data_IF_177865227488
#
_entry.id   IF_177865227488
#
_cell.length_a   1.000
_cell.length_b   1.000
_cell.length_c   1.000
_cell.angle_alpha   90.00
_cell.angle_beta   90.00
_cell.angle_gamma   90.00
#
_symmetry.space_group_name_H-M   'P 1'
#
loop_
_entity.id
_entity.type
_entity.pdbx_description
1 polymer ?
#
# COMPACT_ATOMS: atom_id res chain seq x y z
N UNK A 1 -20.91 -2.50 8.32
CA UNK A 1 -20.30 -2.43 6.61
C UNK A 1 -21.95 -2.51 5.86
N UNK A 2 -22.51 -1.38 5.40
CA UNK A 2 -23.94 -1.66 4.91
C UNK A 2 -23.64 -2.37 3.20
N UNK A 3 -24.73 -2.82 3.63
CA UNK A 3 -25.54 -3.54 2.54
C UNK A 3 -25.40 -2.97 0.65
N UNK A 4 -25.31 -1.60 0.55
CA UNK A 4 -24.97 -0.65 -0.81
C UNK A 4 -23.92 -0.17 -0.73
N UNK A 5 -22.89 -0.85 -0.45
CA UNK A 5 -21.51 -0.78 -1.10
C UNK A 5 -21.22 -1.26 -2.84
N UNK A 6 -21.68 -0.71 -4.04
CA UNK A 6 -21.54 -1.15 -5.49
C UNK A 6 -20.13 -2.17 -5.48
N UNK A 7 -20.12 -3.02 -5.39
CA UNK A 7 -18.84 -4.02 -5.65
C UNK A 7 -18.05 -4.17 -6.76
N UNK A 8 -19.08 -3.47 -8.06
CA UNK A 8 -18.47 -3.44 -9.46
C UNK A 8 -18.18 -2.20 -9.81
N UNK A 9 -18.30 -1.07 -8.30
CA UNK A 9 -17.15 0.44 -8.87
C UNK A 9 -15.91 0.09 -8.67
N UNK A 10 -15.52 -1.05 -8.07
CA UNK A 10 -14.20 -1.23 -7.94
C UNK A 10 -13.57 -1.58 -9.36
N UNK A 11 -12.65 -0.60 -9.86
CA UNK A 11 -12.06 -1.06 -11.16
C UNK A 11 -10.36 -0.55 -11.67
N UNK A 12 -9.86 -1.22 -10.69
CA UNK A 12 -8.45 -0.58 -10.74
C UNK A 12 -7.85 -1.27 -12.17
N UNK A 13 -8.04 -1.92 -13.12
CA UNK A 13 -7.58 -2.58 -14.00
C UNK A 13 -8.13 -2.27 -15.33
N UNK A 14 -9.33 -1.73 -15.14
CA UNK A 14 -10.54 -1.31 -16.00
C UNK A 14 -11.16 -2.76 -16.59
N UNK A 15 -12.06 -2.09 -17.13
CA UNK A 15 -12.97 -3.32 -18.58
C UNK A 15 -13.06 -3.31 -19.18
N UNK A 16 -13.67 -4.69 -20.03
CA UNK A 16 -14.25 -4.66 -21.16
C UNK A 16 -12.72 -4.71 -22.16
N UNK A 17 -12.76 -4.67 -23.43
CA UNK A 17 -11.36 -4.89 -24.89
C UNK A 17 -10.38 -3.90 -24.22
N UNK A 18 -10.45 -3.21 -23.76
CA UNK A 18 -8.92 -2.45 -23.25
C UNK A 18 -9.02 -2.80 -21.73
N UNK A 19 -9.23 -3.15 -20.72
CA UNK A 19 -8.87 -3.67 -19.39
C UNK A 19 -7.76 -4.28 -19.70
N UNK A 20 -6.87 -3.73 -18.68
CA UNK A 20 -5.07 -4.04 -18.34
C UNK A 20 -5.21 -5.55 -18.76
N UNK A 21 -4.17 -5.79 -19.31
CA UNK A 21 -3.56 -7.47 -20.03
C UNK A 21 -2.65 -7.59 -18.73
N UNK A 22 -2.16 -7.30 -17.66
CA UNK A 22 -1.34 -7.42 -16.77
C UNK A 22 -2.25 -7.89 -15.32
N UNK A 23 -3.30 -8.04 -15.64
CA UNK A 23 -4.32 -7.66 -14.31
C UNK A 23 -4.12 -9.19 -13.70
N UNK A 24 -4.12 -10.30 -13.93
CA UNK A 24 -4.18 -11.77 -13.61
C UNK A 24 -2.32 -11.76 -13.12
N UNK A 25 -1.92 -11.22 -14.03
CA UNK A 25 -0.38 -11.25 -13.24
C UNK A 25 -0.05 -10.47 -12.09
N UNK A 26 -0.26 -8.96 -12.29
CA UNK A 26 -0.34 -8.42 -10.88
C UNK A 26 -1.15 -8.71 -9.85
N UNK A 27 -1.75 -9.59 -10.34
CA UNK A 27 -3.20 -9.72 -8.99
C UNK A 27 -2.51 -11.19 -8.56
N UNK A 28 -1.90 -11.96 -9.04
CA UNK A 28 -0.60 -12.86 -8.60
C UNK A 28 0.21 -12.79 -7.82
N UNK A 29 1.25 -11.94 -8.23
CA UNK A 29 2.72 -11.67 -7.96
C UNK A 29 2.72 -10.40 -6.71
N UNK A 30 1.43 -9.33 -6.68
CA UNK A 30 1.49 -8.66 -6.13
C UNK A 30 1.33 -9.18 -4.50
N UNK A 31 0.12 -10.26 -4.39
CA UNK A 31 -0.13 -10.75 -3.38
C UNK A 31 0.64 -12.20 -2.85
N UNK A 32 1.90 -12.59 -3.82
CA UNK A 32 2.97 -13.35 -3.19
C UNK A 32 3.96 -12.44 -3.08
N UNK A 33 4.57 -11.39 -3.51
CA UNK A 33 5.33 -10.35 -2.94
C UNK A 33 4.87 -9.99 -1.79
N UNK A 34 4.19 -9.19 -1.68
CA UNK A 34 3.48 -8.73 -0.30
C UNK A 34 3.30 -10.12 0.89
N UNK A 35 2.81 -10.73 0.60
CA UNK A 35 2.70 -11.83 1.77
C UNK A 35 4.11 -12.33 1.85
N UNK A 36 4.92 -13.14 1.06
CA UNK A 36 6.09 -13.08 1.49
C UNK A 36 7.59 -12.25 2.29
N UNK A 37 6.95 -10.72 2.02
CA UNK A 37 7.43 -9.63 3.18
C UNK A 37 6.91 -9.27 4.73
N UNK A 38 5.69 -9.61 4.19
CA UNK A 38 4.58 -9.82 5.30
C UNK A 38 5.01 -10.52 6.46
N UNK A 39 5.52 -12.12 5.90
CA UNK A 39 5.92 -13.02 6.52
C UNK A 39 6.63 -13.33 7.63
N UNK A 40 8.06 -12.56 6.58
CA UNK A 40 9.47 -12.60 6.93
C UNK A 40 9.90 -11.10 7.75
N UNK A 41 9.18 -9.84 7.78
CA UNK A 41 9.27 -8.71 8.72
C UNK A 41 8.24 -8.12 9.02
N UNK A 42 8.33 -7.80 10.00
CA UNK A 42 7.60 -6.17 10.78
C UNK A 42 7.85 -5.24 10.26
N UNK A 43 7.59 -4.77 9.63
CA UNK A 43 7.43 -3.41 8.74
C UNK A 43 7.11 -2.14 9.95
N UNK A 44 7.80 -0.95 9.67
CA UNK A 44 7.55 0.11 10.92
C UNK A 44 8.00 1.63 10.15
N UNK A 45 6.95 2.30 9.91
CA UNK A 45 7.79 3.58 10.11
C UNK A 45 8.75 4.02 10.47
N UNK A 46 10.04 4.69 9.87
CA UNK A 46 10.96 5.16 10.56
C UNK A 46 10.36 6.08 11.36
N UNK A 47 11.14 6.14 12.73
CA UNK A 47 11.36 7.09 13.66
C UNK A 47 12.31 8.36 13.26
N UNK A 48 11.52 9.79 12.74
CA UNK A 48 13.16 10.68 12.52
C UNK A 48 12.36 11.81 13.70
N UNK A 49 13.77 12.50 14.26
CA UNK A 49 13.84 13.20 15.18
C UNK A 49 13.07 14.69 14.60
N UNK A 50 13.12 15.07 13.28
CA UNK A 50 11.59 16.20 12.77
C UNK A 50 10.47 16.10 12.75
N UNK A 51 10.10 14.70 12.76
CA UNK A 51 9.01 14.44 13.09
C UNK A 51 8.21 13.62 14.73
N UNK A 52 9.12 14.21 15.38
CA UNK A 52 8.71 13.40 16.68
C UNK A 52 7.96 14.00 17.73
N UNK A 53 7.41 15.29 17.01
CA UNK A 53 6.13 16.05 17.81
C UNK A 53 4.67 15.87 17.18
N UNK A 54 5.07 15.13 16.29
CA UNK A 54 3.56 14.76 15.12
C UNK A 54 2.64 14.28 16.04
N UNK A 55 1.33 14.65 15.97
CA UNK A 55 0.13 13.64 16.23
C UNK A 55 -0.23 12.74 15.39
N UNK A 56 -0.83 11.27 16.26
CA UNK A 56 -0.94 10.33 15.05
C UNK A 56 -1.78 10.90 13.72
N UNK A 57 -2.65 11.82 13.52
CA UNK A 57 -3.46 11.90 12.72
C UNK A 57 -2.30 13.28 11.36
N UNK A 58 -1.13 13.82 11.91
CA UNK A 58 -0.51 14.44 10.92
C UNK A 58 0.86 13.35 10.86
N UNK A 59 0.98 12.24 11.46
CA UNK A 59 1.89 11.43 10.74
C UNK A 59 1.17 10.31 10.03
N UNK A 60 -0.30 10.28 10.35
CA UNK A 60 -0.78 9.67 9.03
C UNK A 60 -1.28 10.45 7.30
N UNK A 61 -1.30 11.59 7.57
CA UNK A 61 -1.43 12.45 6.85
C UNK A 61 -0.68 12.81 5.62
N UNK A 62 0.85 12.68 6.80
CA UNK A 62 2.17 13.16 5.91
C UNK A 62 2.23 11.61 5.43
N UNK A 63 2.65 10.41 6.15
CA UNK A 63 2.84 8.95 5.19
C UNK A 63 2.00 8.64 4.21
N UNK A 64 0.64 8.93 3.99
CA UNK A 64 -0.48 8.85 2.82
C UNK A 64 -0.47 9.61 1.78
N UNK A 65 0.22 10.91 1.99
CA UNK A 65 0.68 11.41 0.72
C UNK A 65 1.28 10.99 -0.67
N UNK A 66 0.39 11.02 -1.25
CA UNK A 66 0.86 10.54 -3.01
C UNK A 66 1.02 11.65 -3.59
N UNK A 67 1.63 11.43 -5.06
CA UNK A 67 1.88 12.59 -5.84
C UNK A 67 0.82 12.11 -7.11
N UNK A 68 -0.08 12.55 -7.85
CA UNK A 68 -0.68 12.12 -9.13
C UNK A 68 -0.06 12.19 -10.42
N UNK A 69 -0.03 11.34 -11.30
CA UNK A 69 1.26 11.35 -12.44
C UNK A 69 0.07 10.32 -13.15
N UNK A 70 1.17 10.00 -14.04
CA UNK A 70 0.65 8.26 -14.63
C UNK A 70 -0.33 7.28 -14.03
N UNK A 71 0.59 7.33 -12.71
CA UNK A 71 0.08 6.38 -11.59
C UNK A 71 -0.13 7.11 -10.52
N UNK A 72 -1.09 7.06 -9.34
CA UNK A 72 -0.55 7.54 -8.08
C UNK A 72 0.47 6.78 -7.41
N UNK A 73 1.97 7.96 -6.84
CA UNK A 73 2.86 7.33 -6.22
C UNK A 73 2.83 8.07 -5.39
N UNK A 74 3.03 7.03 -3.83
CA UNK A 74 3.34 7.52 -2.63
C UNK A 74 4.63 8.37 -2.62
N UNK A 75 4.35 9.34 -2.42
CA UNK A 75 5.87 9.86 -1.17
C UNK A 75 6.85 9.37 -0.55
N UNK A 76 7.87 9.79 -0.70
CA UNK A 76 8.72 8.95 0.14
C UNK A 76 8.13 8.48 1.55
N UNK A 77 8.05 7.73 1.78
CA UNK A 77 7.72 6.79 3.04
C UNK A 77 9.13 6.34 3.76
N UNK A 78 9.96 6.68 4.86
CA UNK A 78 10.86 5.74 4.90
C UNK A 78 10.43 4.51 5.95
N UNK A 79 10.36 3.84 5.58
CA UNK A 79 9.94 2.24 6.14
C UNK A 79 11.37 1.71 7.23
N UNK A 80 11.34 0.71 8.09
CA UNK A 80 11.87 -0.48 8.61
C UNK A 80 11.40 -1.32 9.03
N UNK A 81 12.45 -2.30 8.19
CA UNK A 81 12.43 -4.05 8.05
C UNK A 81 13.00 -4.54 9.14
N UNK A 82 12.40 -5.24 9.92
CA UNK A 82 12.96 -6.06 11.20
C UNK A 82 12.10 -7.68 11.13
N UNK A 83 13.41 -8.94 10.76
CA UNK A 83 12.74 -9.82 10.35
C UNK A 83 12.35 -10.40 11.47
N UNK A 84 11.51 -11.03 11.36
CA UNK A 84 10.34 -11.87 12.21
C UNK A 84 11.20 -13.24 12.84
N UNK A 85 11.40 -13.29 13.73
CA UNK A 85 12.15 -14.49 14.56
C UNK A 85 11.31 -15.88 14.29
N UNK A 86 11.44 -16.88 13.82
CA UNK A 86 10.99 -18.11 13.46
C UNK A 86 10.11 -18.51 14.68
N UNK A 87 9.38 -18.49 14.93
CA UNK A 87 8.13 -19.22 15.89
C UNK A 87 8.01 -20.49 15.73
#
# INVERSE_FOLDING_TARGET
>A
MDDKWPRDAFLPFNAGPRACLGRRFTETESVAVIAMIVSRYKIDIKEDPKFAHETADQRRRRVLRSKPGLSMTPLKVPLVFRRRQET
#
